data_IF_992470122297
#
_entry.id   IF_992470122297
#
_cell.length_a   1.000
_cell.length_b   1.000
_cell.length_c   1.000
_cell.angle_alpha   90.00
_cell.angle_beta   90.00
_cell.angle_gamma   90.00
#
_symmetry.space_group_name_H-M   'P 1'
#
loop_
_entity.id
_entity.type
_entity.pdbx_description
1 polymer ?
#
# COMPACT_ATOMS: atom_id res chain seq x y z
N UNK A 1 17.83 -9.72 -16.93
CA UNK A 1 17.46 -8.70 -16.72
C UNK A 1 18.71 -8.18 -16.99
N UNK A 2 18.90 -6.89 -16.84
CA UNK A 2 20.77 -6.48 -16.94
C UNK A 2 20.25 -5.94 -15.33
N UNK A 3 21.47 -5.97 -15.00
CA UNK A 3 21.57 -5.42 -13.43
C UNK A 3 21.08 -3.83 -13.51
N UNK A 4 21.46 -3.20 -14.34
CA UNK A 4 20.74 -1.74 -14.44
C UNK A 4 19.23 -1.68 -13.91
N UNK A 5 18.09 -2.25 -14.90
CA UNK A 5 16.82 -2.16 -14.90
C UNK A 5 16.78 -2.79 -13.48
N UNK A 6 17.06 -3.66 -12.79
CA UNK A 6 16.35 -4.42 -11.79
C UNK A 6 17.09 -3.05 -10.62
N UNK A 7 17.71 -2.34 -10.32
CA UNK A 7 18.50 -1.39 -9.88
C UNK A 7 17.28 0.06 -9.88
N UNK A 8 16.80 0.20 -11.13
CA UNK A 8 16.14 1.50 -11.56
C UNK A 8 14.10 0.74 -10.82
N UNK A 9 14.09 -0.61 -10.85
CA UNK A 9 13.03 -1.28 -10.41
C UNK A 9 13.10 -0.90 -8.57
N UNK A 10 14.48 -1.40 -7.82
CA UNK A 10 13.99 -1.11 -6.65
C UNK A 10 14.16 0.37 -6.56
N UNK A 11 14.87 1.41 -6.92
CA UNK A 11 14.95 3.02 -6.72
C UNK A 11 13.39 2.86 -6.87
N UNK A 12 12.52 3.07 -7.96
CA UNK A 12 11.16 3.32 -8.20
C UNK A 12 10.26 2.69 -7.00
N UNK A 13 10.80 1.88 -6.28
CA UNK A 13 9.96 1.37 -5.32
C UNK A 13 10.46 1.93 -4.41
N UNK A 14 11.54 2.35 -3.85
CA UNK A 14 11.66 2.37 -2.68
C UNK A 14 11.45 4.07 -2.41
N UNK A 15 11.23 4.76 -4.00
CA UNK A 15 10.48 6.38 -3.44
C UNK A 15 9.32 6.45 -3.62
N UNK A 16 8.37 5.40 -4.12
CA UNK A 16 6.97 5.25 -3.52
C UNK A 16 7.09 4.82 -2.33
N UNK A 17 7.77 4.20 -1.60
CA UNK A 17 7.24 3.29 -0.19
C UNK A 17 8.01 4.62 0.84
N UNK A 18 8.42 5.30 0.62
CA UNK A 18 9.27 6.51 1.48
C UNK A 18 8.25 7.66 1.06
N UNK A 19 7.79 7.66 -0.17
CA UNK A 19 6.80 8.73 -0.52
C UNK A 19 5.04 8.44 0.54
N UNK A 20 4.42 7.56 0.55
CA UNK A 20 3.63 6.30 1.34
C UNK A 20 4.02 6.40 2.91
N UNK A 21 5.00 6.41 3.35
CA UNK A 21 5.63 6.55 4.65
C UNK A 21 5.26 7.90 5.09
N UNK A 22 5.61 8.86 4.66
CA UNK A 22 5.11 10.35 4.39
C UNK A 22 3.86 10.71 4.05
N UNK A 23 3.35 9.96 3.87
CA UNK A 23 1.51 10.01 3.49
C UNK A 23 0.93 10.15 4.67
N UNK A 24 1.22 8.94 6.01
CA UNK A 24 0.32 9.13 6.99
C UNK A 24 0.66 9.97 8.55
N UNK A 25 1.84 10.65 8.38
CA UNK A 25 1.86 11.89 9.27
C UNK A 25 0.83 13.08 8.37
N UNK A 26 1.45 13.04 7.28
CA UNK A 26 0.54 14.68 6.65
C UNK A 26 -1.25 14.10 6.80
N UNK A 27 -1.66 12.93 6.88
CA UNK A 27 -3.12 12.34 6.26
C UNK A 27 -3.64 12.84 8.24
N UNK A 28 -2.85 12.69 9.23
CA UNK A 28 -3.10 12.77 10.23
C UNK A 28 -3.33 13.97 10.51
N UNK A 29 -2.81 15.36 10.05
CA UNK A 29 -3.18 16.98 10.72
C UNK A 29 -4.42 17.19 9.31
N UNK A 30 -4.31 16.29 8.43
CA UNK A 30 -5.55 17.08 6.86
C UNK A 30 -7.02 16.29 7.80
N UNK A 31 -6.92 15.02 8.12
CA UNK A 31 -7.94 13.96 8.91
C UNK A 31 -8.94 14.74 10.16
N UNK A 32 -7.80 15.74 10.98
CA UNK A 32 -8.73 16.26 11.74
C UNK A 32 -9.60 17.45 11.17
N UNK A 33 -9.44 17.86 9.89
CA UNK A 33 -10.82 18.73 9.83
C UNK A 33 -11.48 18.23 8.23
N UNK A 34 -11.45 17.02 7.62
CA UNK A 34 -11.66 16.44 6.50
C UNK A 34 -11.92 14.36 7.18
N UNK A 35 -12.96 15.01 6.29
CA UNK A 35 -13.73 13.34 6.55
C UNK A 35 -12.52 12.14 5.41
N UNK A 36 -12.36 11.03 5.63
CA UNK A 36 -12.07 10.31 4.59
C UNK A 36 -12.43 10.40 3.70
N UNK A 37 -13.28 9.85 3.04
CA UNK A 37 -14.34 9.91 1.70
C UNK A 37 -13.82 10.77 1.11
N UNK A 38 -13.88 12.11 1.98
CA UNK A 38 -14.14 13.37 0.58
C UNK A 38 -12.36 13.22 0.90
N UNK A 39 -11.33 13.16 1.67
CA UNK A 39 -9.97 13.34 1.80
C UNK A 39 -9.55 12.55 0.60
N UNK A 40 -10.19 10.67 0.22
CA UNK A 40 -9.97 9.77 -0.91
C UNK A 40 -10.12 10.63 -1.86
N UNK A 41 -11.66 11.11 -2.23
CA UNK A 41 -12.18 11.18 -3.15
C UNK A 41 -11.52 12.54 -4.07
N UNK A 42 -11.48 13.95 -3.15
CA UNK A 42 -10.74 15.10 -3.64
C UNK A 42 -9.50 14.85 -4.02
N UNK A 43 -8.64 13.71 -3.07
CA UNK A 43 -6.92 13.43 -3.62
C UNK A 43 -6.92 12.92 -5.00
N UNK A 44 -7.64 11.34 -5.17
CA UNK A 44 -7.39 10.77 -6.25
C UNK A 44 -8.44 11.30 -7.23
N UNK A 45 -9.44 11.93 -7.61
CA UNK A 45 -10.13 12.95 -8.25
C UNK A 45 -9.04 13.66 -8.79
N UNK A 46 -8.35 14.57 -8.00
CA UNK A 46 -7.21 15.33 -8.69
C UNK A 46 -5.91 14.70 -9.42
N UNK A 47 -5.39 13.26 -8.90
CA UNK A 47 -4.80 12.47 -9.32
C UNK A 47 -5.45 11.73 -10.80
N UNK A 48 -6.61 11.86 -10.98
CA UNK A 48 -7.18 11.04 -11.94
C UNK A 48 -7.22 12.33 -13.26
N UNK A 49 -7.43 12.96 -12.83
CA UNK A 49 -7.30 14.17 -13.97
C UNK A 49 -5.76 14.28 -14.05
N UNK A 50 -4.92 14.34 -13.64
CA UNK A 50 -3.32 14.53 -13.98
C UNK A 50 -2.94 13.35 -15.01
N UNK A 51 -3.33 12.38 -14.58
CA UNK A 51 -2.89 11.08 -15.25
C UNK A 51 -3.55 10.60 -16.31
N UNK A 52 -4.95 11.29 -16.50
CA UNK A 52 -5.74 10.78 -17.85
C UNK A 52 -5.15 12.25 -18.76
N UNK A 53 -4.91 13.48 -18.22
CA UNK A 53 -4.08 13.76 -18.86
C UNK A 53 -3.03 13.67 -19.68
N UNK A 54 -2.26 13.08 -18.82
CA UNK A 54 -0.83 12.68 -19.69
C UNK A 54 -1.01 11.25 -20.19
N UNK A 55 -2.05 10.54 -20.31
CA UNK A 55 -2.17 9.67 -21.10
C UNK A 55 -2.51 9.50 -22.28
N UNK A 56 -3.73 10.36 -22.30
CA UNK A 56 -3.91 11.71 -23.85
C UNK A 56 -2.91 11.74 -24.37
N UNK A 57 -2.07 12.56 -23.46
CA UNK A 57 -0.58 13.17 -23.98
C UNK A 57 0.24 12.39 -24.43
N UNK A 58 0.77 11.05 -23.65
CA UNK A 58 1.93 10.35 -24.17
C UNK A 58 1.23 9.08 -25.10
N UNK A 59 -0.02 8.34 -25.08
CA UNK A 59 -0.55 7.27 -25.23
C UNK A 59 -1.95 7.82 -26.32
N UNK A 60 -2.08 8.79 -25.83
CA UNK A 60 -3.18 8.81 -27.30
C UNK A 60 -4.90 8.14 -26.83
N UNK A 61 -5.98 8.62 -27.40
CA UNK A 61 -6.91 8.19 -27.09
C UNK A 61 -7.35 6.77 -27.06
N UNK A 62 -6.63 5.81 -27.72
CA UNK A 62 -6.35 4.10 -27.99
C UNK A 62 -6.09 3.70 -26.60
N UNK A 63 -5.17 4.73 -25.83
CA UNK A 63 -4.84 4.05 -24.75
C UNK A 63 -6.32 3.44 -23.63
N UNK A 64 -7.34 4.28 -23.68
CA UNK A 64 -8.20 4.21 -22.88
C UNK A 64 -9.58 3.39 -23.46
N UNK A 65 -8.89 2.10 -24.41
CA UNK A 65 -9.45 0.79 -25.01
C UNK A 65 -9.52 -0.28 -23.45
N UNK A 66 -11.07 -0.62 -22.99
CA UNK A 66 -10.82 -1.41 -21.72
C UNK A 66 -10.40 -3.26 -22.36
N UNK A 67 -10.23 -3.51 -23.77
CA UNK A 67 -9.92 -4.95 -23.96
C UNK A 67 -11.01 -5.95 -23.51
N UNK A 68 -11.79 -5.97 -23.31
CA UNK A 68 -12.63 -6.75 -22.19
C UNK A 68 -11.92 -6.92 -20.52
N UNK A 69 -11.38 -5.90 -20.21
CA UNK A 69 -10.93 -5.90 -18.69
C UNK A 69 -11.50 -5.34 -18.17
N UNK A 70 -12.39 -4.40 -18.52
CA UNK A 70 -13.24 -3.40 -17.76
C UNK A 70 -13.91 -4.10 -16.40
N UNK A 71 -14.37 -5.32 -16.19
CA UNK A 71 -14.69 -5.57 -14.70
C UNK A 71 -13.42 -5.78 -13.52
N UNK A 72 -12.14 -6.38 -14.31
CA UNK A 72 -11.41 -6.27 -13.55
C UNK A 72 -10.32 -4.78 -12.97
N UNK A 73 -10.95 -4.04 -13.89
CA UNK A 73 -10.11 -2.25 -13.80
C UNK A 73 -11.39 -1.74 -12.98
N UNK A 74 -12.35 -2.61 -12.78
CA UNK A 74 -13.11 -1.94 -11.53
C UNK A 74 -12.66 -2.22 -10.38
N UNK A 75 -12.94 -3.75 -10.38
CA UNK A 75 -12.32 -4.66 -9.34
C UNK A 75 -11.08 -3.64 -8.26
N UNK A 76 -10.04 -4.15 -8.95
CA UNK A 76 -8.48 -3.45 -8.88
C UNK A 76 -8.34 -2.57 -8.44
N UNK A 77 -9.27 -0.96 -9.52
CA UNK A 77 -9.34 0.12 -9.11
C UNK A 77 -10.22 0.66 -7.54
N UNK A 78 -11.15 0.09 -7.74
CA UNK A 78 -11.99 0.03 -6.03
C UNK A 78 -10.87 -0.89 -5.13
N UNK A 79 -10.28 -1.63 -5.22
CA UNK A 79 -9.62 -2.27 -4.30
C UNK A 79 -8.64 -1.65 -3.84
N UNK A 80 -7.66 -0.78 -4.69
CA UNK A 80 -6.57 0.12 -4.21
C UNK A 80 -7.05 1.96 -3.82
N UNK A 81 -8.38 2.47 -4.81
CA UNK A 81 -8.51 3.72 -4.36
C UNK A 81 -9.85 4.19 -3.62
N UNK A 82 -10.15 2.91 -3.36
CA UNK A 82 -11.47 2.96 -2.26
C UNK A 82 -11.63 2.31 -1.23
N UNK A 83 -11.05 0.88 -0.96
CA UNK A 83 -11.19 0.23 -0.03
C UNK A 83 -10.19 0.63 0.51
N UNK A 84 -8.76 0.78 -0.11
CA UNK A 84 -7.39 0.86 0.62
C UNK A 84 -7.63 2.15 0.69
N UNK A 85 -7.52 3.49 0.35
CA UNK A 85 -7.98 4.63 0.72
C UNK A 85 -9.03 4.73 2.05
N UNK A 86 -9.99 4.51 1.91
CA UNK A 86 -11.12 5.13 2.88
C UNK A 86 -10.62 4.34 4.11
N UNK A 87 -10.63 3.01 3.90
CA UNK A 87 -10.63 2.22 5.58
C UNK A 87 -9.22 2.78 5.69
N UNK A 88 -8.31 2.62 5.40
CA UNK A 88 -7.06 2.50 5.91
C UNK A 88 -6.89 4.01 6.69
N UNK A 89 -7.17 5.29 6.10
CA UNK A 89 -7.65 6.41 6.53
C UNK A 89 -8.62 6.74 7.56
N UNK A 90 -9.81 6.05 7.87
CA UNK A 90 -10.70 5.91 8.05
C UNK A 90 -10.34 4.96 9.52
N UNK A 91 -9.73 4.16 9.94
CA UNK A 91 -9.10 3.48 10.50
C UNK A 91 -7.85 4.45 11.20
N UNK A 92 -7.23 4.87 10.83
CA UNK A 92 -6.37 5.99 11.53
C UNK A 92 -6.65 7.04 12.07
N UNK A 93 -8.06 7.80 11.56
CA UNK A 93 -8.49 8.57 12.30
C UNK A 93 -9.23 8.44 13.19
N UNK A 94 -9.95 7.08 13.51
CA UNK A 94 -10.27 6.76 14.64
C UNK A 94 -9.58 6.38 15.68
N UNK A 95 -8.32 5.89 15.21
CA UNK A 95 -7.05 5.62 16.60
C UNK A 95 -6.72 6.65 16.98
N UNK A 96 -6.43 8.28 15.94
CA UNK A 96 -6.32 9.15 16.53
C UNK A 96 -4.29 9.44 16.18
N UNK A 97 -3.72 9.93 16.81
CA UNK A 97 -1.92 10.14 16.55
C UNK A 97 -1.30 8.40 16.73
N UNK A 98 -1.25 7.46 17.44
CA UNK A 98 -1.73 6.42 17.03
C UNK A 98 -1.83 5.74 16.08
N UNK A 99 -2.65 6.12 15.56
CA UNK A 99 -3.60 4.86 14.37
C UNK A 99 -2.38 5.62 12.95
N UNK A 100 -1.35 6.95 13.09
CA UNK A 100 -0.45 6.95 11.79
C UNK A 100 0.67 5.63 12.28
N UNK A 101 1.07 5.75 13.67
CA UNK A 101 2.25 4.09 13.08
C UNK A 101 1.62 3.28 13.00
N UNK A 102 0.29 2.86 13.71
CA UNK A 102 -0.55 1.79 13.47
C UNK A 102 -0.76 1.38 11.99
N UNK A 103 -1.46 2.10 11.13
CA UNK A 103 -1.55 2.20 9.74
C UNK A 103 -0.83 1.96 9.12
N UNK A 104 0.73 2.36 9.28
CA UNK A 104 2.30 2.23 8.61
C UNK A 104 3.05 0.48 8.97
N UNK A 105 2.77 0.45 10.25
CA UNK A 105 3.04 -0.90 10.55
C UNK A 105 2.61 -1.91 9.74
N UNK A 106 0.90 -1.85 9.73
CA UNK A 106 0.51 -2.98 8.97
C UNK A 106 0.25 -3.10 7.47
N UNK A 107 0.73 -1.89 6.82
CA UNK A 107 1.17 -1.80 5.60
C UNK A 107 3.03 -2.87 5.36
N UNK A 108 3.28 -2.84 6.52
CA UNK A 108 4.66 -3.70 6.34
C UNK A 108 4.36 -5.07 6.74
N UNK A 109 2.98 -5.50 6.82
CA UNK A 109 2.66 -6.97 6.67
C UNK A 109 2.48 -7.16 5.23
N UNK A 110 1.92 -6.52 4.53
CA UNK A 110 2.09 -6.76 2.98
C UNK A 110 2.60 -7.93 2.28
N UNK A 111 3.93 -7.85 2.53
CA UNK A 111 4.16 -9.13 2.44
C UNK A 111 3.75 -10.56 2.63
N UNK A 112 3.32 -10.45 3.58
CA UNK A 112 3.24 -11.65 4.13
C UNK A 112 1.62 -11.86 3.92
N UNK A 113 0.74 -10.84 3.62
CA UNK A 113 -0.78 -10.99 3.07
C UNK A 113 -0.89 -11.51 1.84
N UNK A 114 0.41 -10.88 0.80
CA UNK A 114 0.50 -11.59 -0.32
C UNK A 114 0.98 -13.22 -0.78
N UNK A 115 1.78 -13.37 0.17
CA UNK A 115 2.06 -15.24 0.69
C UNK A 115 0.83 -15.62 1.01
N UNK A 116 -0.15 -15.54 1.74
CA UNK A 116 -1.14 -15.82 2.18
C UNK A 116 -2.58 -15.77 1.19
N UNK A 117 -2.40 -14.98 0.56
CA UNK A 117 -3.64 -14.86 -1.08
C UNK A 117 -2.89 -15.72 -1.94
N UNK A 118 -1.28 -16.12 -2.17
CA UNK A 118 -1.09 -17.31 -2.82
C UNK A 118 -1.39 -18.38 -2.65
N UNK A 119 -1.45 -18.96 -1.53
CA UNK A 119 -1.83 -19.84 -1.11
C UNK A 119 -2.81 -20.25 -1.37
N UNK A 120 -4.17 -19.16 -0.55
CA UNK A 120 -5.49 -19.51 -0.80
C UNK A 120 -6.06 -19.53 -2.44
N UNK A 121 -5.55 -18.72 -2.95
CA UNK A 121 -5.97 -18.73 -4.58
C UNK A 121 -4.98 -19.87 -5.34
N UNK A 122 -3.77 -20.21 -5.10
CA UNK A 122 -2.75 -21.28 -5.35
C UNK A 122 -2.17 -22.09 -4.95
N UNK A 123 -2.79 -21.94 -3.84
CA UNK A 123 -2.65 -23.79 -3.40
C UNK A 123 -0.82 -23.89 -2.41
N UNK A 124 -0.22 -22.67 -3.27
CA UNK A 124 0.97 -23.07 -2.73
C UNK A 124 1.17 -22.67 -1.44
N UNK A 125 1.81 -23.83 -0.21
CA UNK A 125 1.63 -23.45 0.61
C UNK A 125 3.28 -22.50 1.43
N UNK A 126 3.29 -21.87 2.08
CA UNK A 126 4.05 -20.71 2.65
C UNK A 126 5.14 -21.71 3.00
N UNK A 127 6.48 -21.91 2.76
CA UNK A 127 7.83 -22.24 3.21
C UNK A 127 7.47 -22.16 4.93
N UNK A 128 8.59 -22.69 5.71
CA UNK A 128 8.62 -22.68 7.39
C UNK A 128 9.23 -21.45 7.67
N UNK A 129 10.21 -21.08 6.95
CA UNK A 129 10.73 -19.64 7.46
C UNK A 129 9.98 -18.43 7.17
N UNK A 130 8.87 -18.55 6.34
CA UNK A 130 7.99 -17.66 5.86
C UNK A 130 7.00 -17.67 7.37
N UNK A 131 6.33 -18.64 7.47
CA UNK A 131 5.74 -18.93 8.73
C UNK A 131 5.97 -18.24 10.10
N UNK A 132 7.82 -18.89 10.14
CA UNK A 132 8.31 -17.93 11.15
C UNK A 132 8.27 -16.25 10.90
N UNK A 133 8.81 -16.02 9.78
CA UNK A 133 8.52 -14.31 9.70
C UNK A 133 7.29 -14.18 9.98
N UNK A 134 6.20 -14.60 9.25
CA UNK A 134 5.16 -13.80 9.60
C UNK A 134 4.61 -13.80 11.27
N UNK A 135 4.87 -14.80 12.38
CA UNK A 135 4.55 -14.90 14.09
C UNK A 135 5.54 -13.78 14.42
N UNK A 136 6.50 -13.24 13.53
CA UNK A 136 7.91 -12.28 14.37
C UNK A 136 7.13 -10.97 14.08
N UNK A 137 6.93 -10.65 12.54
CA UNK A 137 6.18 -9.56 12.61
C UNK A 137 4.96 -9.18 13.17
N UNK A 138 4.17 -10.15 13.13
CA UNK A 138 2.97 -10.22 13.84
C UNK A 138 3.43 -9.98 15.59
N UNK A 139 4.11 -10.45 15.82
CA UNK A 139 4.55 -9.89 17.65
C UNK A 139 5.32 -8.27 17.39
N UNK A 140 5.55 -8.09 16.51
CA UNK A 140 6.07 -6.94 16.12
C UNK A 140 5.39 -5.66 15.95
N UNK A 141 3.85 -6.46 15.15
CA UNK A 141 2.96 -5.84 14.97
C UNK A 141 1.66 -5.21 16.67
N UNK A 142 2.04 -6.48 17.30
CA UNK A 142 1.25 -6.69 18.42
C UNK A 142 1.67 -5.49 19.49
N UNK A 143 3.24 -5.31 19.65
CA UNK A 143 4.13 -4.34 20.79
C UNK A 143 3.99 -3.04 19.98
N UNK A 144 3.82 -2.37 18.74
CA UNK A 144 3.44 -1.14 18.40
C UNK A 144 1.95 -1.00 18.88
N UNK A 145 1.02 -1.38 18.28
CA UNK A 145 -0.24 -1.41 18.61
C UNK A 145 -1.12 -1.51 20.19
N UNK A 146 -0.15 -1.93 20.97
CA UNK A 146 -0.39 -1.98 22.55
C UNK A 146 0.44 -1.08 23.10
N UNK A 147 1.74 -1.02 22.61
CA UNK A 147 2.79 -0.29 23.32
C UNK A 147 3.21 -0.74 24.69
N UNK A 148 3.11 -2.00 24.55
CA UNK A 148 3.31 -3.11 25.86
C UNK A 148 2.34 -2.94 26.94
N UNK A 149 1.36 -2.10 26.85
CA UNK A 149 -0.06 -1.89 27.44
C UNK A 149 -1.05 -3.68 27.53
N UNK A 150 -0.90 -4.38 27.74
CA UNK A 150 -2.06 -5.34 28.06
C UNK A 150 -3.55 -5.16 28.36
N UNK A 151 -3.79 -3.63 28.90
CA UNK A 151 -4.80 -3.23 29.33
C UNK A 151 -5.38 -2.96 27.79
N UNK A 152 -4.94 -2.42 26.89
CA UNK A 152 -5.07 -2.90 25.93
C UNK A 152 -6.33 -3.63 24.81
N UNK A 153 -5.57 -5.35 25.21
CA UNK A 153 -6.86 -6.31 25.20
C UNK A 153 -8.28 -5.94 26.17
N UNK A 154 -8.10 -5.13 27.07
CA UNK A 154 -9.14 -5.21 27.56
C UNK A 154 -10.50 -3.86 27.20
N UNK A 155 -9.67 -3.11 26.19
CA UNK A 155 -10.69 -2.13 25.63
C UNK A 155 -10.05 -2.11 23.93
N UNK A 156 -10.13 -3.93 23.54
CA UNK A 156 -10.12 -4.38 22.60
C UNK A 156 -11.41 -4.00 21.50
N UNK A 157 -12.31 -3.64 22.13
CA UNK A 157 -13.56 -3.51 21.44
C UNK A 157 -13.51 -2.05 21.11
N UNK A 158 -12.99 -1.08 21.38
CA UNK A 158 -12.97 0.19 21.02
C UNK A 158 -11.98 0.55 19.68
N UNK A 159 -11.31 -0.79 19.57
CA UNK A 159 -9.95 -0.61 18.58
C UNK A 159 -10.04 -1.54 17.78
N UNK A 160 -11.38 -2.26 17.81
CA UNK A 160 -11.46 -3.63 16.60
C UNK A 160 -11.81 -3.12 15.08
N UNK A 161 -13.54 -2.40 15.43
CA UNK A 161 -12.74 -1.94 13.77
C UNK A 161 -12.02 -0.92 13.00
N UNK A 162 -11.08 -0.21 13.40
CA UNK A 162 -10.13 0.77 13.58
C UNK A 162 -9.21 -0.39 12.66
N UNK A 163 -8.71 -1.18 13.89
CA UNK A 163 -7.77 -2.50 13.40
C UNK A 163 -8.45 -3.20 12.12
N UNK A 164 -9.07 -3.73 11.63
CA UNK A 164 -10.37 -4.53 10.56
C UNK A 164 -9.79 -3.48 9.98
N UNK A 165 -10.63 -2.18 9.42
CA UNK A 165 -10.48 -1.22 8.30
C UNK A 165 -9.33 -0.95 7.83
N UNK A 166 -8.13 -0.70 8.94
CA UNK A 166 -7.02 -0.78 8.28
C UNK A 166 -6.38 -2.01 7.78
N UNK A 167 -6.16 -2.88 8.17
CA UNK A 167 -6.59 -4.57 7.81
C UNK A 167 -6.77 -4.82 6.80
N UNK A 168 -8.34 -4.50 6.24
CA UNK A 168 -8.36 -5.09 5.17
C UNK A 168 -8.47 -3.91 3.73
N UNK A 169 -8.53 -2.49 4.51
CA UNK A 169 -7.78 -1.32 3.18
C UNK A 169 -6.24 -2.17 2.82
N UNK A 170 -5.21 -2.11 3.64
CA UNK A 170 -4.15 -3.03 2.98
C UNK A 170 -4.41 -4.25 2.56
N UNK A 171 -4.82 -5.06 2.99
CA UNK A 171 -5.60 -6.42 1.83
C UNK A 171 -5.78 -6.03 0.30
N UNK A 172 -6.33 -4.92 0.42
CA UNK A 172 -7.21 -4.46 -0.89
C UNK A 172 -5.91 -3.66 -1.69
N UNK A 173 -4.63 -3.25 -1.31
CA UNK A 173 -3.49 -2.75 -1.70
C UNK A 173 -3.27 -4.12 -2.40
N UNK A 174 -3.08 -4.72 -1.57
CA UNK A 174 -1.85 -6.05 -2.09
C UNK A 174 -2.32 -6.83 -3.03
N UNK A 175 -4.28 -7.03 -3.04
CA UNK A 175 -4.75 -7.41 -4.38
C UNK A 175 -4.38 -6.75 -5.23
N UNK A 176 -4.90 -5.44 -5.45
CA UNK A 176 -4.68 -4.49 -6.73
C UNK A 176 -2.84 -4.56 -6.95
N UNK A 177 -2.08 -4.82 -6.28
CA UNK A 177 -0.56 -4.86 -6.23
C UNK A 177 -0.46 -6.02 -7.59
N UNK A 178 -1.00 -7.18 -7.12
CA UNK A 178 -0.82 -8.46 -7.36
C UNK A 178 -1.49 -8.80 -8.93
N UNK A 179 -3.60 -7.80 -8.70
CA UNK A 179 -3.63 -7.65 -10.26
C UNK A 179 -3.22 -7.25 -11.18
N UNK A 180 -2.00 -6.00 -10.93
CA UNK A 180 -0.94 -5.43 -11.84
C UNK A 180 -0.78 -6.93 -13.10
N UNK A 181 -0.02 -8.16 -12.74
CA UNK A 181 0.00 -8.65 -13.43
C UNK A 181 -0.84 -10.02 -14.52
N UNK A 182 -2.00 -9.35 -14.51
CA UNK A 182 -2.89 -9.56 -15.38
C UNK A 182 -3.00 -8.33 -16.61
N UNK A 183 -2.41 -7.46 -16.13
CA UNK A 183 -2.18 -6.39 -17.62
C UNK A 183 -0.83 -5.87 -17.68
N UNK A 184 -0.02 -7.45 -17.60
CA UNK A 184 1.50 -6.93 -18.16
C UNK A 184 1.45 -6.48 -19.56
N UNK A 185 0.43 -6.43 -20.80
CA UNK A 185 0.96 -6.02 -22.01
C UNK A 185 0.67 -4.65 -21.62
N UNK A 186 -0.20 -4.00 -21.17
CA UNK A 186 -0.58 -2.52 -21.03
C UNK A 186 0.94 -1.69 -20.19
N UNK A 187 0.91 -0.64 -20.61
CA UNK A 187 1.78 0.33 -19.67
C UNK A 187 1.35 0.36 -18.77
N UNK A 188 2.55 0.70 -18.00
CA UNK A 188 2.19 1.12 -16.12
C UNK A 188 1.55 2.58 -16.34
N UNK A 189 1.36 3.27 -17.18
CA UNK A 189 1.00 4.90 -17.57
C UNK A 189 -1.12 4.23 -17.68
N UNK A 190 -1.22 3.44 -18.09
CA UNK A 190 -2.46 2.73 -19.18
C UNK A 190 -3.08 2.59 -17.57
N UNK A 191 -2.50 1.17 -17.11
CA UNK A 191 -2.69 0.25 -16.10
C UNK A 191 -3.35 1.49 -14.90
N UNK A 192 -2.17 2.30 -14.49
CA UNK A 192 -2.46 3.29 -13.24
C UNK A 192 -3.39 4.54 -13.37
N UNK A 193 -3.55 4.82 -14.60
CA UNK A 193 -4.50 5.71 -15.36
C UNK A 193 -6.42 5.01 -15.25
N UNK A 194 -6.33 3.74 -15.77
CA UNK A 194 -7.69 3.33 -15.74
C UNK A 194 -8.14 3.05 -14.50
N UNK A 195 -7.47 1.94 -13.90
CA UNK A 195 -7.47 1.67 -12.61
C UNK A 195 -8.18 2.57 -11.34
N UNK A 196 -6.80 4.09 -11.58
CA UNK A 196 -7.88 5.39 -10.71
C UNK A 196 -8.54 5.87 -11.32
N UNK A 197 -9.01 5.57 -12.33
CA UNK A 197 -10.55 6.71 -12.52
C UNK A 197 -11.00 5.71 -12.31
N UNK A 198 -11.42 4.42 -12.52
CA UNK A 198 -12.50 3.61 -11.52
C UNK A 198 -12.55 3.42 -10.34
N UNK A 199 -11.75 3.27 -9.62
CA UNK A 199 -11.82 3.39 -8.17
C UNK A 199 -12.33 4.20 -7.89
N UNK A 200 -11.65 5.94 -8.17
CA UNK A 200 -12.16 7.13 -7.82
C UNK A 200 -13.66 7.39 -8.02
N UNK A 201 -14.08 6.96 -9.33
CA UNK A 201 -15.80 7.24 -9.75
C UNK A 201 -16.37 6.04 -8.62
N UNK A 202 -16.19 4.98 -8.14
CA UNK A 202 -16.48 4.25 -7.21
C UNK A 202 -16.61 4.95 -5.97
N UNK A 203 -15.21 5.81 -5.24
CA UNK A 203 -15.22 6.68 -3.77
C UNK A 203 -16.37 7.64 -4.36
N UNK A 204 -16.19 8.01 -5.05
CA UNK A 204 -17.42 9.19 -5.77
C UNK A 204 -18.53 9.01 -5.20
N UNK A 205 -19.42 8.02 -5.71
CA UNK A 205 -20.10 7.25 -5.78
C UNK A 205 -20.69 6.67 -4.30
N UNK A 206 -19.85 6.43 -3.38
CA UNK A 206 -20.27 5.96 -2.17
C UNK A 206 -19.67 7.35 -1.38
N UNK A 207 -19.45 8.42 -1.68
CA UNK A 207 -19.05 9.44 -1.12
C UNK A 207 -20.44 10.48 -1.06
N UNK A 208 -20.99 10.13 -2.78
CA UNK A 208 -22.03 10.77 -2.29
C UNK A 208 -23.42 10.04 -1.82
N UNK A 209 -23.53 9.34 -1.35
CA UNK A 209 -24.30 7.91 -0.93
C UNK A 209 -24.53 8.67 0.30
N UNK A 210 -23.58 8.50 1.39
CA UNK A 210 -23.12 8.47 2.56
C UNK A 210 -23.25 9.88 2.97
N UNK A 211 -23.16 11.19 2.10
CA UNK A 211 -23.34 12.24 2.07
C UNK A 211 -24.76 12.70 1.60
N UNK A 212 -25.48 11.85 1.25
CA UNK A 212 -26.85 12.11 0.98
C UNK A 212 -27.67 11.21 1.75
N UNK A 213 -27.23 10.50 2.66
CA UNK A 213 -27.39 9.52 4.03
C UNK A 213 -27.34 10.48 5.29
N UNK A 214 -26.66 11.61 5.08
CA UNK A 214 -26.45 12.59 6.04
C UNK A 214 -25.02 11.71 6.94
N UNK A 215 -24.70 10.75 6.96
CA UNK A 215 -22.81 10.29 7.88
C UNK A 215 -22.01 11.00 7.54
N UNK A 216 -21.73 11.80 6.27
CA UNK A 216 -21.02 13.21 6.05
C UNK A 216 -20.82 14.03 5.31
N UNK A 217 -20.28 15.04 6.07
CA UNK A 217 -20.92 16.32 5.13
C UNK A 217 -19.99 16.84 4.39
N UNK A 218 -20.07 17.67 3.47
CA UNK A 218 -18.92 18.60 2.72
C UNK A 218 -18.20 19.32 2.41
N UNK A 219 -17.24 18.90 2.62
CA UNK A 219 -16.02 19.65 3.28
C UNK A 219 -16.62 21.45 2.81
N UNK A 220 -16.01 22.32 3.79
CA UNK A 220 -16.45 23.87 3.14
C UNK A 220 -15.07 24.71 2.53
N UNK A 221 -15.40 25.57 1.64
CA UNK A 221 -14.56 26.40 0.70
C UNK A 221 -13.45 26.47 2.15
N UNK A 222 -13.72 26.97 3.07
CA UNK A 222 -12.58 27.29 4.60
C UNK A 222 -11.78 25.70 5.02
N UNK A 223 -12.24 24.91 5.16
CA UNK A 223 -11.55 23.56 5.60
C UNK A 223 -10.48 23.10 4.25
N UNK A 224 -11.05 22.67 3.00
CA UNK A 224 -10.27 23.00 2.18
C UNK A 224 -8.87 23.86 2.24
N UNK A 225 -9.14 24.99 2.80
CA UNK A 225 -8.25 26.01 2.90
C UNK A 225 -7.24 25.70 3.62
N UNK A 226 -7.90 25.47 4.49
CA UNK A 226 -6.69 24.73 5.64
C UNK A 226 -5.97 23.44 5.16
N UNK A 227 -6.71 22.28 4.61
CA UNK A 227 -5.91 21.46 4.27
C UNK A 227 -5.51 21.29 2.95
N UNK A 228 -5.00 22.70 2.48
CA UNK A 228 -4.99 22.49 0.86
C UNK A 228 -3.61 21.89 0.80
N UNK A 229 -2.19 22.40 1.16
CA UNK A 229 -1.04 21.75 1.27
C UNK A 229 -0.73 20.53 1.51
N UNK A 230 -1.65 20.09 2.39
CA UNK A 230 -1.46 18.51 2.77
C UNK A 230 -2.32 17.78 1.39
N UNK A 231 -3.25 18.38 0.88
CA UNK A 231 -4.18 17.72 -0.56
C UNK A 231 -2.90 17.89 -1.09
N UNK A 232 -2.05 18.72 -1.68
CA UNK A 232 -1.44 19.48 -2.76
C UNK A 232 0.03 18.13 -2.14
N UNK A 233 0.69 17.78 -0.73
CA UNK A 233 1.57 17.17 -0.88
C UNK A 233 1.16 15.46 -1.10
N UNK A 234 -0.18 15.22 -0.54
CA UNK A 234 -0.98 14.02 -0.88
C UNK A 234 -1.23 13.57 -2.41
N UNK A 235 -1.49 14.30 -3.37
CA UNK A 235 -1.99 14.41 -5.10
C UNK A 235 -0.55 14.45 -5.40
N UNK A 236 0.43 14.60 -5.13
CA UNK A 236 1.75 14.92 -6.30
C UNK A 236 2.62 13.60 -6.03
N UNK A 237 3.00 13.89 -4.30
CA UNK A 237 4.05 13.00 -4.11
C UNK A 237 3.42 11.87 -3.68
N UNK A 238 2.43 11.11 -3.20
CA UNK A 238 2.25 9.75 -2.68
C UNK A 238 1.14 9.44 -3.99
N UNK A 239 0.39 10.24 -4.51
CA UNK A 239 -0.67 10.34 -5.54
C UNK A 239 0.14 9.76 -6.67
N UNK A 240 0.23 10.87 -7.59
CA UNK A 240 1.05 10.63 -8.82
C UNK A 240 2.28 9.76 -8.88
N UNK A 241 3.66 10.40 -8.07
CA UNK A 241 4.90 9.87 -8.32
C UNK A 241 4.96 8.64 -7.55
N UNK A 242 4.35 8.08 -6.69
CA UNK A 242 4.85 7.01 -5.79
C UNK A 242 3.50 5.94 -6.53
N UNK A 243 2.36 6.05 -7.04
CA UNK A 243 1.57 4.92 -7.50
C UNK A 243 2.25 5.21 -9.12
N UNK A 244 2.64 5.68 -9.81
CA UNK A 244 3.84 5.53 -11.02
C UNK A 244 5.15 4.61 -10.76
N UNK A 245 5.76 4.85 -9.57
CA UNK A 245 6.95 4.48 -9.79
C UNK A 245 6.45 3.63 -9.11
N UNK A 246 6.05 2.92 -8.10
CA UNK A 246 5.50 2.13 -7.40
C UNK A 246 4.75 0.71 -8.71
N UNK A 247 4.16 0.87 -9.61
CA UNK A 247 3.81 0.23 -10.84
C UNK A 247 5.12 -0.19 -11.87
N UNK A 248 5.66 0.99 -12.29
CA UNK A 248 6.79 0.47 -12.80
C UNK A 248 8.33 -0.05 -12.15
N UNK A 249 7.79 0.07 -10.77
CA UNK A 249 9.03 -0.97 -10.44
C UNK A 249 8.48 -2.68 -9.97
N UNK A 250 7.20 -2.51 -9.67
CA UNK A 250 6.98 -3.48 -9.67
C UNK A 250 6.94 -4.74 -11.25
N UNK A 251 6.24 -4.11 -11.78
CA UNK A 251 6.49 -4.33 -13.36
C UNK A 251 7.95 -4.70 -13.57
N UNK A 252 9.08 -4.11 -12.99
CA UNK A 252 10.23 -4.86 -13.42
C UNK A 252 10.63 -5.93 -12.58
N UNK A 253 10.38 -5.77 -11.11
CA UNK A 253 11.07 -6.83 -10.21
C UNK A 253 9.94 -8.03 -9.98
N UNK A 254 8.66 -7.34 -10.25
CA UNK A 254 7.66 -8.54 -9.83
C UNK A 254 6.69 -8.02 -8.90
N UNK A 255 5.46 -8.38 -8.16
CA UNK A 255 4.76 -8.00 -7.43
C UNK A 255 5.43 -8.35 -5.89
N UNK A 256 5.86 -9.63 -5.83
CA UNK A 256 6.22 -10.16 -4.68
C UNK A 256 8.03 -9.58 -4.40
N UNK A 257 8.39 -8.90 -5.55
CA UNK A 257 9.64 -8.69 -4.60
C UNK A 257 9.61 -7.16 -4.40
N UNK A 258 8.69 -6.11 -5.24
CA UNK A 258 8.09 -5.20 -4.98
C UNK A 258 7.55 -4.73 -3.99
N UNK A 259 6.68 -5.39 -3.42
CA UNK A 259 6.13 -5.59 -2.15
C UNK A 259 7.08 -5.12 -0.95
N UNK A 260 8.44 -5.74 -1.10
CA UNK A 260 9.77 -5.88 0.41
C UNK A 260 9.63 -4.69 0.30
N UNK A 261 9.36 -3.64 -0.63
CA UNK A 261 10.00 -2.26 -0.13
C UNK A 261 8.76 -1.44 0.61
N UNK A 262 7.87 -2.08 0.73
CA UNK A 262 6.55 -1.60 1.57
C UNK A 262 7.38 -1.25 3.30
N UNK A 263 8.37 -2.14 3.31
CA UNK A 263 9.02 -2.01 4.79
C UNK A 263 9.43 -0.82 5.32
N UNK A 264 9.93 0.11 4.28
CA UNK A 264 10.76 1.46 4.24
C UNK A 264 9.66 2.60 4.80
N UNK A 265 8.13 2.56 4.48
CA UNK A 265 6.82 2.81 4.70
C UNK A 265 7.25 3.07 6.49
N UNK A 266 7.02 2.23 7.37
CA UNK A 266 7.32 2.39 8.76
C UNK A 266 8.47 3.39 9.50
N UNK A 267 9.17 2.70 8.83
CA UNK A 267 11.20 3.36 8.71
C UNK A 267 10.33 5.02 8.70
N UNK A 268 10.04 5.50 7.36
CA UNK A 268 10.47 6.97 7.24
C UNK A 268 8.76 7.21 7.68
N UNK A 269 7.44 6.81 7.91
CA UNK A 269 6.66 7.30 9.16
C UNK A 269 7.14 7.34 10.37
N UNK A 270 8.04 6.54 11.09
CA UNK A 270 8.56 6.54 12.51
C UNK A 270 9.30 8.02 12.80
N UNK A 271 10.97 8.03 11.34
CA UNK A 271 11.45 9.53 11.12
C UNK A 271 10.94 10.65 11.25
N UNK A 272 9.83 10.76 10.48
CA UNK A 272 8.94 11.96 10.03
C UNK A 272 8.18 12.19 11.80
N UNK A 273 7.17 11.55 12.39
CA UNK A 273 6.89 11.46 13.74
C UNK A 273 8.13 11.77 14.79
N UNK A 274 8.86 11.63 14.55
CA UNK A 274 10.04 11.67 15.88
C UNK A 274 10.69 13.34 15.10
N UNK A 275 10.55 13.76 13.97
CA UNK A 275 11.18 15.35 13.75
C UNK A 275 9.69 16.20 14.06
N UNK A 276 8.30 15.25 13.93
CA UNK A 276 7.30 16.18 14.49
C UNK A 276 6.91 16.33 16.06
N UNK A 277 7.64 15.48 16.66
CA UNK A 277 7.79 15.88 18.38
C UNK A 277 6.97 14.74 18.96
N UNK A 278 6.67 13.80 18.03
CA UNK A 278 5.72 12.79 19.01
C UNK A 278 6.40 11.74 19.72
N UNK A 279 6.16 11.64 20.87
CA UNK A 279 6.92 10.99 22.09
C UNK A 279 6.73 9.53 21.27
N UNK A 280 7.73 8.63 20.53
CA UNK A 280 7.73 7.37 20.36
C UNK A 280 8.59 6.51 21.44
N UNK A 281 7.64 5.57 21.74
CA UNK A 281 7.98 4.07 22.92
C UNK A 281 9.17 3.63 22.42
N UNK A 282 9.57 2.60 23.45
CA UNK A 282 10.58 1.88 23.39
C UNK A 282 9.60 0.49 22.24
N UNK A 283 8.48 0.59 22.89
CA UNK A 283 7.59 -0.59 22.12
C UNK A 283 7.34 -0.53 20.58
N UNK A 284 7.29 1.31 20.34
CA UNK A 284 6.97 1.39 18.78
C UNK A 284 8.37 0.82 17.90
N UNK A 285 9.30 1.61 18.68
CA UNK A 285 11.11 1.00 18.27
C UNK A 285 11.20 -0.72 17.55
N UNK A 286 10.63 -1.15 18.89
CA UNK A 286 11.74 -2.88 18.94
C UNK A 286 10.14 -3.35 18.02
N UNK A 287 9.21 -3.16 17.93
CA UNK A 287 7.73 -3.23 16.86
C UNK A 287 8.07 -3.22 15.62
N UNK A 288 8.70 -2.44 15.30
CA UNK A 288 8.87 -1.70 14.01
C UNK A 288 10.08 -3.08 13.69
N UNK A 289 11.45 -2.94 14.94
CA UNK A 289 12.62 -3.49 14.43
C UNK A 289 12.14 -4.71 13.97
N UNK A 290 10.75 -5.64 15.11
CA UNK A 290 10.64 -6.92 14.88
C UNK A 290 10.13 -7.05 13.06
N UNK A 291 9.45 -6.27 12.73
CA UNK A 291 8.83 -6.44 11.48
C UNK A 291 9.39 -6.66 10.43
N UNK A 292 10.93 -5.10 10.74
CA UNK A 292 11.24 -4.81 9.30
C UNK A 292 12.66 -6.33 9.57
N UNK A 293 12.99 -6.55 10.69
CA UNK A 293 14.30 -7.98 10.61
C UNK A 293 13.43 -9.30 10.27
N UNK A 294 12.61 -9.65 10.35
CA UNK A 294 11.36 -10.59 10.16
C UNK A 294 10.94 -10.85 8.69
N UNK A 295 10.87 -9.33 8.07
CA UNK A 295 10.77 -9.26 6.29
C UNK A 295 12.23 -9.05 5.22
N UNK A 296 13.21 -8.90 6.21
CA UNK A 296 14.52 -8.91 5.68
C UNK A 296 14.87 -10.18 5.90
N UNK A 297 15.05 -11.39 6.72
CA UNK A 297 14.89 -12.82 6.54
C UNK A 297 14.38 -13.32 5.75
N UNK A 298 12.90 -13.24 5.92
CA UNK A 298 12.54 -13.90 4.47
C UNK A 298 12.84 -13.48 3.37
N UNK A 299 13.53 -12.28 2.89
CA UNK A 299 13.62 -11.90 1.92
C UNK A 299 14.78 -13.21 1.71
N UNK A 300 15.68 -12.54 2.31
CA UNK A 300 17.23 -13.48 2.25
C UNK A 300 17.09 -14.90 1.91
N UNK A 301 16.18 -15.46 3.04
CA UNK A 301 15.88 -17.01 2.70
C UNK A 301 15.35 -17.11 1.40
N UNK A 302 14.45 -16.49 0.91
CA UNK A 302 13.66 -16.54 -0.40
C UNK A 302 14.49 -16.60 -1.38
N UNK A 303 15.69 -15.63 -1.80
CA UNK A 303 16.91 -15.34 -2.47
C UNK A 303 17.47 -16.61 -2.20
N UNK A 304 17.86 -16.89 -1.40
CA UNK A 304 18.84 -18.39 -1.06
C UNK A 304 18.19 -19.36 -1.86
N UNK A 305 17.35 -19.66 -1.91
CA UNK A 305 16.37 -20.82 -1.93
C UNK A 305 16.13 -20.68 -3.93
N UNK A 306 15.40 -20.06 -4.38
CA UNK A 306 15.31 -19.14 -5.44
C UNK A 306 16.77 -19.32 -6.59
N UNK A 307 17.94 -19.30 -6.02
CA UNK A 307 19.39 -19.62 -6.47
C UNK A 307 19.63 -21.03 -6.54
N UNK A 308 19.68 -21.44 -5.51
CA UNK A 308 19.33 -22.93 -5.45
C UNK A 308 18.62 -23.89 -6.34
N UNK A 309 17.57 -23.55 -6.55
CA UNK A 309 16.93 -24.27 -7.31
C UNK A 309 16.99 -23.60 -8.94
N UNK A 310 17.76 -22.67 -8.94
CA UNK A 310 18.63 -21.94 -10.45
C UNK A 310 20.02 -22.96 -10.51
N UNK A 311 20.66 -23.23 -9.88
CA UNK A 311 21.44 -24.17 -9.55
C UNK A 311 21.39 -25.51 -9.77
N UNK A 312 20.11 -26.27 -9.91
CA UNK A 312 19.93 -27.45 -9.42
C UNK A 312 19.64 -27.54 -11.34
N UNK A 313 18.41 -26.96 -11.56
CA UNK A 313 17.79 -26.43 -12.63
C UNK A 313 19.08 -26.73 -14.16
N UNK A 314 20.11 -25.52 -13.51
CA UNK A 314 21.16 -25.99 -14.39
C UNK A 314 22.00 -26.78 -14.72
N UNK A 315 22.25 -27.96 -13.19
CA UNK A 315 22.75 -28.96 -13.56
C UNK A 315 22.27 -30.22 -14.46
N UNK A 316 20.87 -30.38 -14.27
CA UNK A 316 19.82 -31.12 -14.72
C UNK A 316 19.63 -30.83 -16.22
N UNK A 317 19.59 -29.46 -17.02
CA UNK A 317 20.36 -29.30 -17.90
C UNK A 317 21.27 -29.50 -18.61
N UNK A 318 22.57 -29.75 -18.08
CA UNK A 318 23.71 -30.32 -18.10
C UNK A 318 23.86 -31.71 -18.28
N UNK A 319 22.97 -32.38 -17.33
CA UNK A 319 23.08 -33.92 -17.30
C UNK A 319 22.15 -34.40 -18.48
N UNK A 320 21.77 -33.57 -18.86
CA UNK A 320 20.84 -34.21 -20.44
C UNK A 320 21.32 -33.74 -21.32
N UNK A 321 22.25 -32.98 -21.67
CA UNK A 321 23.15 -32.44 -22.58
C UNK A 321 24.30 -33.18 -22.89
N UNK A 322 24.36 -34.05 -22.33
CA UNK A 322 25.27 -35.41 -22.30
C UNK A 322 24.82 -36.51 -22.68
#
# INVERSE_FOLDING_TARGET
MRKGQMMIGALACLIASMSWGAMFPVADHALEYIDPFYFSFIRYGAVTIALVLLLLMKEGKKAFRLEGKGKLLVFFGTMAFTVYNVLVFLGQMLMGKPGVMVASIMEALMPMISICILWGCKHIKPKKYMMTGMIIAFIGAVFVITKGDMSFFLTLKDNLFSLAFIFIGVVGWVVYTMGGQSFSDWSTLRYSTLTCLFGTAVTGVITMIITMLGYVLVPSVETISIVKYDLLFMMTLPGIVALLTWNYGVKILSSINGILFINFVPITTLVIMMIQGYKITIFDIVGTLLVITALIRNNVCQRKEENKNKHILQEEQLRQAV
#
